data_IF_355781495216
#
_entry.id   IF_355781495216
#
_cell.length_a   1.000
_cell.length_b   1.000
_cell.length_c   1.000
_cell.angle_alpha   90.00
_cell.angle_beta   90.00
_cell.angle_gamma   90.00
#
_symmetry.space_group_name_H-M   'P 1'
#
loop_
_entity.id
_entity.type
_entity.pdbx_description
1 polymer ?
#
# COMPACT_ATOMS: atom_id res chain seq x y z
N UNK A 1 24.06 -107.57 -10.09
CA UNK A 1 23.75 -106.36 -8.91
C UNK A 1 24.26 -105.01 -9.15
N UNK A 2 23.50 -103.84 -9.57
CA UNK A 2 24.03 -103.07 -10.33
C UNK A 2 23.61 -101.88 -9.19
N UNK A 3 24.46 -100.89 -8.86
CA UNK A 3 24.59 -100.03 -7.46
C UNK A 3 24.30 -98.62 -8.48
N UNK A 4 23.24 -97.74 -7.93
CA UNK A 4 23.09 -96.63 -9.04
C UNK A 4 23.64 -95.56 -8.71
N UNK A 5 23.76 -94.67 -9.29
CA UNK A 5 24.05 -93.71 -9.31
C UNK A 5 23.61 -92.40 -8.73
N UNK A 6 24.30 -91.53 -7.46
CA UNK A 6 23.67 -90.37 -6.67
C UNK A 6 24.32 -89.16 -7.40
N UNK A 7 23.37 -88.33 -7.85
CA UNK A 7 24.05 -87.21 -8.09
C UNK A 7 24.01 -86.24 -7.03
N UNK A 8 25.10 -85.91 -6.60
CA UNK A 8 25.16 -84.26 -5.49
C UNK A 8 25.14 -83.45 -6.62
N UNK A 9 23.61 -83.15 -5.83
CA UNK A 9 23.61 -81.60 -6.49
C UNK A 9 24.58 -80.73 -6.05
N UNK A 10 25.15 -79.38 -7.03
CA UNK A 10 25.96 -78.45 -6.70
C UNK A 10 25.42 -77.70 -5.73
N UNK A 11 25.51 -77.24 -4.47
CA UNK A 11 24.73 -76.01 -3.75
C UNK A 11 25.46 -74.61 -4.12
N UNK A 12 24.55 -74.07 -5.35
CA UNK A 12 24.87 -72.66 -5.84
C UNK A 12 24.58 -71.66 -4.01
N UNK A 13 25.67 -71.34 -4.18
CA UNK A 13 26.54 -70.32 -2.86
C UNK A 13 25.52 -68.78 -3.37
N UNK A 14 24.68 -68.36 -2.99
CA UNK A 14 24.16 -67.16 -2.89
C UNK A 14 24.70 -65.88 -2.14
N UNK A 15 25.77 -65.68 -1.93
CA UNK A 15 26.07 -64.77 -0.89
C UNK A 15 27.10 -64.21 -1.41
N UNK A 16 26.74 -62.60 -1.94
CA UNK A 16 27.32 -61.61 -2.28
C UNK A 16 26.41 -60.19 -2.81
N UNK A 17 25.36 -60.32 -3.12
CA UNK A 17 24.70 -58.99 -4.09
C UNK A 17 24.22 -57.91 -2.72
N UNK A 18 24.03 -58.37 -1.30
CA UNK A 18 23.44 -57.38 -0.89
C UNK A 18 24.49 -56.66 0.29
N UNK A 19 25.64 -56.70 -0.16
CA UNK A 19 26.70 -55.87 0.96
C UNK A 19 26.86 -54.59 -0.09
N UNK A 20 26.77 -54.62 -1.61
CA UNK A 20 26.80 -53.65 -2.48
C UNK A 20 25.67 -52.41 -2.35
N UNK A 21 24.07 -52.97 -2.31
CA UNK A 21 23.31 -52.60 -2.17
C UNK A 21 23.49 -51.64 -0.73
N UNK A 22 23.50 -52.21 0.46
CA UNK A 22 23.25 -51.46 1.68
C UNK A 22 24.27 -49.97 1.84
N UNK A 23 25.71 -49.99 1.03
CA UNK A 23 26.52 -48.93 0.94
C UNK A 23 25.94 -48.03 0.05
N UNK A 24 25.41 -48.69 -0.85
CA UNK A 24 24.53 -47.20 -1.81
C UNK A 24 23.20 -46.96 -1.32
N UNK A 25 22.85 -47.33 -0.91
CA UNK A 25 21.40 -47.16 0.28
C UNK A 25 21.77 -45.92 1.42
N UNK A 26 22.39 -46.21 2.09
CA UNK A 26 23.10 -45.58 3.18
C UNK A 26 24.05 -44.42 2.72
N UNK A 27 24.49 -43.81 1.58
CA UNK A 27 25.12 -43.09 1.28
C UNK A 27 23.92 -42.11 0.69
N UNK A 28 23.05 -42.55 0.10
CA UNK A 28 21.56 -41.88 -0.25
C UNK A 28 20.76 -41.45 0.50
N UNK A 29 20.92 -41.97 1.64
CA UNK A 29 20.05 -41.51 3.56
C UNK A 29 20.76 -40.59 3.60
N UNK A 30 22.40 -40.38 3.66
CA UNK A 30 23.08 -39.58 4.24
C UNK A 30 22.77 -38.18 3.81
N UNK A 31 22.71 -38.10 2.12
CA UNK A 31 22.84 -36.83 1.08
C UNK A 31 21.29 -36.41 1.52
N UNK A 32 20.22 -37.32 1.52
CA UNK A 32 19.13 -36.74 1.62
C UNK A 32 18.66 -36.42 3.61
N UNK A 33 19.54 -36.83 4.47
CA UNK A 33 19.07 -36.24 5.25
C UNK A 33 20.24 -34.86 5.74
N UNK A 34 21.36 -34.54 4.72
CA UNK A 34 22.28 -33.47 4.73
C UNK A 34 20.94 -32.12 3.96
N UNK A 35 20.64 -32.52 2.96
CA UNK A 35 19.95 -31.90 2.52
C UNK A 35 18.55 -31.14 3.19
N UNK A 36 18.03 -32.36 3.63
CA UNK A 36 17.04 -32.18 4.58
C UNK A 36 17.27 -31.30 6.48
N UNK A 37 18.44 -30.98 6.40
CA UNK A 37 19.25 -30.24 7.70
C UNK A 37 19.28 -29.14 6.88
N UNK A 38 19.99 -28.89 6.23
CA UNK A 38 19.91 -27.35 5.54
C UNK A 38 18.98 -26.22 5.16
N UNK A 39 17.67 -27.33 5.17
CA UNK A 39 16.23 -26.16 4.91
C UNK A 39 15.70 -25.87 5.97
N UNK A 40 16.19 -26.21 7.25
CA UNK A 40 15.67 -25.65 8.37
C UNK A 40 16.14 -24.17 9.08
N UNK A 41 17.63 -23.47 8.42
CA UNK A 41 17.95 -22.48 8.77
C UNK A 41 16.70 -21.44 8.53
N UNK A 42 16.25 -20.86 9.45
CA UNK A 42 15.73 -19.41 9.28
C UNK A 42 16.46 -18.72 8.88
N UNK A 43 16.18 -17.55 8.21
CA UNK A 43 16.90 -16.55 7.31
C UNK A 43 17.38 -15.99 9.63
N UNK A 44 18.53 -15.47 9.26
CA UNK A 44 19.09 -14.72 10.87
C UNK A 44 19.14 -13.60 10.89
N UNK A 45 18.75 -13.08 9.43
CA UNK A 45 18.10 -11.47 9.25
C UNK A 45 16.81 -11.93 9.05
N UNK A 46 15.57 -11.20 9.55
CA UNK A 46 13.88 -11.11 9.16
C UNK A 46 14.01 -9.81 8.23
N UNK A 47 12.66 -10.07 7.29
CA UNK A 47 12.80 -8.40 6.35
C UNK A 47 12.11 -7.64 7.27
N UNK A 48 11.96 -6.85 6.36
CA UNK A 48 11.47 -5.43 6.99
C UNK A 48 9.80 -5.17 6.17
N UNK A 49 9.20 -4.95 7.36
CA UNK A 49 7.83 -4.99 7.09
C UNK A 49 7.38 -3.95 5.54
N UNK A 50 6.53 -4.64 4.97
CA UNK A 50 5.60 -3.61 3.51
C UNK A 50 5.25 -2.67 4.32
N UNK A 51 4.92 -1.74 3.53
CA UNK A 51 4.28 -0.34 3.83
C UNK A 51 2.43 -1.26 3.21
N UNK A 52 1.63 -0.57 4.25
CA UNK A 52 0.33 -0.88 3.97
C UNK A 52 -0.24 -0.22 2.73
N UNK A 53 -1.77 -0.43 1.79
CA UNK A 53 -1.79 0.39 0.96
C UNK A 53 -2.46 1.23 1.07
N UNK A 54 -2.60 2.32 0.47
CA UNK A 54 -3.40 3.70 0.25
C UNK A 54 -4.51 4.06 -0.01
N UNK A 55 -5.17 4.75 0.23
CA UNK A 55 -6.64 5.25 0.03
C UNK A 55 -7.01 6.35 0.07
N UNK A 56 -7.41 7.52 -1.02
CA UNK A 56 -8.12 8.37 -0.96
C UNK A 56 -9.34 8.78 -0.95
N UNK A 57 -10.08 9.62 0.07
CA UNK A 57 -11.46 9.88 0.11
C UNK A 57 -11.65 11.20 -0.57
N UNK A 58 -12.53 11.73 -1.09
CA UNK A 58 -13.23 13.14 -1.09
C UNK A 58 -14.30 13.65 -0.55
N UNK A 59 -14.38 14.22 -0.07
CA UNK A 59 -15.15 14.86 1.16
C UNK A 59 -15.74 16.44 0.85
N UNK A 60 -16.69 16.85 1.54
CA UNK A 60 -16.97 18.28 0.96
C UNK A 60 -18.16 18.41 2.20
N UNK A 61 -18.14 20.01 2.65
CA UNK A 61 -18.92 20.18 3.72
C UNK A 61 -20.23 21.14 3.90
N UNK A 62 -20.39 21.14 2.75
CA UNK A 62 -22.09 22.00 1.92
C UNK A 62 -22.56 21.46 1.44
N UNK A 63 -22.11 21.81 0.11
CA UNK A 63 -22.76 21.05 -1.14
C UNK A 63 -21.59 20.55 -2.01
N UNK A 64 -21.74 19.81 -2.90
CA UNK A 64 -21.11 19.14 -3.96
C UNK A 64 -20.34 20.00 -4.50
N UNK A 65 -19.17 20.20 -5.01
CA UNK A 65 -18.69 21.07 -6.17
C UNK A 65 -19.06 20.83 -7.35
N UNK A 66 -19.62 21.92 -7.96
CA UNK A 66 -20.53 21.72 -9.46
C UNK A 66 -19.27 21.05 -10.62
N UNK A 67 -17.92 21.15 -10.24
CA UNK A 67 -17.19 20.56 -11.24
C UNK A 67 -16.02 20.03 -10.49
N UNK A 68 -15.32 18.78 -10.62
CA UNK A 68 -14.50 17.78 -9.78
C UNK A 68 -13.51 17.09 -11.06
N UNK A 69 -12.38 17.91 -11.67
CA UNK A 69 -11.38 16.96 -12.19
C UNK A 69 -10.19 16.22 -11.19
N UNK A 70 -9.83 15.19 -11.06
CA UNK A 70 -8.91 14.37 -10.15
C UNK A 70 -7.70 14.19 -10.45
N UNK A 71 -7.70 14.31 -11.68
CA UNK A 71 -6.16 13.87 -12.08
C UNK A 71 -5.40 12.99 -12.07
N UNK A 72 -6.17 11.89 -11.63
CA UNK A 72 -5.78 10.61 -11.77
C UNK A 72 -6.80 9.25 -11.86
N UNK A 73 -6.14 8.29 -12.41
CA UNK A 73 -7.27 7.64 -12.67
C UNK A 73 -7.35 6.44 -11.27
N UNK A 74 -6.69 6.82 -10.44
CA UNK A 74 -6.74 6.10 -9.46
C UNK A 74 -8.38 6.00 -8.44
N UNK A 75 -9.41 7.17 -9.15
CA UNK A 75 -11.09 7.40 -8.28
C UNK A 75 -11.61 7.37 -9.81
N UNK A 76 -12.65 6.93 -9.94
CA UNK A 76 -13.43 6.67 -11.33
C UNK A 76 -13.65 8.02 -11.81
N UNK A 77 -14.28 8.50 -12.25
CA UNK A 77 -15.57 9.24 -12.78
C UNK A 77 -16.60 9.92 -12.66
N UNK A 78 -17.24 9.03 -11.58
CA UNK A 78 -18.39 8.81 -11.24
C UNK A 78 -17.72 8.10 -9.69
N UNK A 79 -17.54 8.93 -8.94
CA UNK A 79 -17.54 8.88 -7.21
C UNK A 79 -18.28 9.14 -6.11
N UNK A 80 -18.52 8.82 -5.18
CA UNK A 80 -19.26 8.79 -4.12
C UNK A 80 -18.28 9.68 -2.85
N UNK A 81 -18.99 10.67 -2.34
CA UNK A 81 -19.26 11.49 -0.96
C UNK A 81 -18.20 10.27 -0.04
N UNK A 82 -17.10 10.36 0.04
CA UNK A 82 -16.58 10.19 1.82
C UNK A 82 -16.04 8.25 1.22
N UNK A 83 -16.88 7.93 0.09
CA UNK A 83 -15.77 6.84 -0.55
C UNK A 83 -14.45 6.74 -0.75
N UNK A 84 -13.46 5.38 -0.48
CA UNK A 84 -12.21 5.57 -0.45
C UNK A 84 -11.70 4.76 -1.34
N UNK A 85 -10.81 5.09 -2.38
CA UNK A 85 -10.54 4.49 -3.76
C UNK A 85 -8.93 4.58 -3.32
N UNK A 86 -8.52 3.42 -3.68
CA UNK A 86 -6.77 2.55 -3.96
C UNK A 86 -6.55 3.79 -4.42
N UNK A 87 -4.96 4.16 -3.76
CA UNK A 87 -4.26 5.09 -4.77
C UNK A 87 -2.65 4.75 -4.73
N UNK A 88 -1.93 4.94 -5.35
CA UNK A 88 -0.53 4.45 -4.93
C UNK A 88 0.18 5.51 -4.65
N UNK A 89 1.42 5.84 -3.70
CA UNK A 89 2.45 6.77 -3.52
C UNK A 89 2.77 7.46 -4.70
N UNK A 90 2.97 8.82 -4.78
CA UNK A 90 3.35 9.59 -5.72
C UNK A 90 2.59 10.95 -5.99
N UNK A 91 2.88 12.44 -6.75
CA UNK A 91 2.44 13.34 -7.18
C UNK A 91 1.23 13.32 -8.01
N UNK A 92 -0.03 13.84 -7.41
CA UNK A 92 -1.26 14.01 -8.06
C UNK A 92 -1.82 15.75 -7.49
N UNK A 93 -2.50 15.36 -8.79
CA UNK A 93 -3.42 16.95 -8.92
C UNK A 93 -4.88 17.01 -9.13
N UNK A 94 -5.67 17.73 -8.34
CA UNK A 94 -6.89 17.80 -8.21
C UNK A 94 -7.57 19.34 -8.59
N UNK A 95 -8.53 19.40 -9.50
CA UNK A 95 -9.43 20.69 -9.48
C UNK A 95 -10.58 20.39 -9.02
N UNK A 96 -11.45 21.63 -8.37
CA UNK A 96 -12.48 21.96 -8.02
C UNK A 96 -13.13 22.95 -8.25
N UNK A 97 -14.14 23.23 -8.37
CA UNK A 97 -15.27 25.11 -8.74
C UNK A 97 -16.43 24.39 -7.95
N UNK A 98 -17.34 25.38 -7.72
CA UNK A 98 -18.65 25.60 -7.15
C UNK A 98 -19.09 26.48 -6.68
N UNK A 99 -20.27 27.08 -5.77
CA UNK A 99 -20.93 27.97 -6.20
C UNK A 99 -21.44 27.86 -4.22
N UNK A 100 -21.08 29.32 -3.46
CA UNK A 100 -21.71 29.24 -2.03
C UNK A 100 -22.08 30.20 -1.64
N UNK A 101 -23.57 30.07 -1.27
CA UNK A 101 -24.65 30.93 -0.58
C UNK A 101 -23.68 31.84 0.82
N UNK A 102 -23.34 33.04 0.49
CA UNK A 102 -22.59 33.62 1.62
C UNK A 102 -23.53 34.40 2.76
N UNK A 103 -25.29 33.99 2.80
CA UNK A 103 -25.87 34.44 3.33
C UNK A 103 -26.95 35.74 2.74
N UNK A 104 -25.67 36.55 1.49
CA UNK A 104 -25.99 37.76 0.61
C UNK A 104 -26.22 37.44 -0.62
N UNK A 105 -25.15 36.55 -0.96
CA UNK A 105 -25.08 36.31 -2.58
C UNK A 105 -24.70 35.07 -2.94
N UNK A 106 -24.33 34.64 -3.67
CA UNK A 106 -24.41 33.26 -4.52
C UNK A 106 -22.44 33.69 -4.79
N UNK A 107 -20.91 33.20 -4.01
CA UNK A 107 -19.93 33.22 -4.26
C UNK A 107 -19.73 31.98 -5.15
N UNK A 108 -18.70 32.77 -6.55
CA UNK A 108 -17.89 31.18 -6.54
C UNK A 108 -16.77 30.99 -6.26
N UNK A 109 -16.10 29.61 -6.20
CA UNK A 109 -14.60 29.37 -5.78
C UNK A 109 -14.35 28.51 -6.36
N UNK A 110 -13.16 28.64 -6.51
CA UNK A 110 -12.36 27.17 -7.84
C UNK A 110 -11.13 27.04 -6.62
N UNK A 111 -10.46 25.95 -6.90
CA UNK A 111 -9.14 25.82 -6.26
C UNK A 111 -8.68 24.40 -7.15
N UNK A 112 -7.55 24.63 -6.99
CA UNK A 112 -6.18 23.73 -7.25
C UNK A 112 -5.78 22.74 -6.28
N UNK A 113 -5.29 21.84 -6.30
CA UNK A 113 -4.90 20.93 -5.23
C UNK A 113 -4.19 20.29 -5.04
N UNK A 114 -2.63 20.22 -5.40
CA UNK A 114 -1.39 19.23 -5.99
C UNK A 114 -1.12 18.34 -3.92
N UNK A 115 -1.31 16.99 -4.14
CA UNK A 115 -1.18 15.95 -3.47
C UNK A 115 0.08 15.29 -3.48
N UNK A 116 0.82 15.15 -2.70
CA UNK A 116 2.03 13.93 -2.23
C UNK A 116 1.59 13.28 -1.52
N UNK A 117 1.43 11.97 -1.86
CA UNK A 117 1.43 10.63 -1.15
C UNK A 117 2.93 10.30 -0.59
N UNK A 118 3.64 9.79 0.52
CA UNK A 118 4.88 8.47 0.38
C UNK A 118 4.86 8.09 1.74
N UNK A 119 5.68 6.77 1.42
CA UNK A 119 5.82 6.23 2.41
C UNK A 119 6.66 6.06 3.81
N UNK A 120 6.57 6.15 4.45
CA UNK A 120 7.48 5.83 5.49
C UNK A 120 7.83 4.82 5.85
N UNK A 121 8.94 4.37 6.19
CA UNK A 121 10.04 3.29 6.26
C UNK A 121 8.78 2.01 7.15
N UNK A 122 8.38 1.10 6.81
CA UNK A 122 7.69 0.25 7.59
C UNK A 122 8.80 -0.46 9.14
N UNK A 123 8.02 -1.27 10.30
CA UNK A 123 9.14 -1.71 11.21
C UNK A 123 9.98 -2.75 10.32
N UNK A 124 11.11 -1.93 11.14
CA UNK A 124 12.78 -2.97 10.56
C UNK A 124 12.49 -4.52 11.00
N UNK A 125 13.24 -5.04 10.55
CA UNK A 125 13.39 -6.77 10.65
C UNK A 125 14.70 -7.00 11.53
N UNK A 126 14.86 -7.46 12.56
CA UNK A 126 15.94 -7.84 13.29
C UNK A 126 16.34 -9.37 13.03
N UNK A 127 17.05 -9.83 13.84
CA UNK A 127 17.38 -11.25 14.38
C UNK A 127 16.66 -11.72 14.71
N UNK A 128 16.14 -12.64 14.09
CA UNK A 128 15.41 -14.03 13.86
C UNK A 128 13.81 -13.21 14.18
N UNK A 129 13.47 -11.73 14.43
CA UNK A 129 12.40 -10.81 13.91
C UNK A 129 12.10 -10.35 12.38
N UNK A 130 10.94 -10.87 11.95
CA UNK A 130 10.32 -9.70 10.48
C UNK A 130 9.76 -8.85 11.15
N UNK A 131 10.27 -7.50 10.32
CA UNK A 131 9.23 -6.32 10.95
C UNK A 131 7.69 -6.63 10.61
N UNK A 132 6.93 -5.97 11.52
CA UNK A 132 5.47 -5.64 10.85
C UNK A 132 4.70 -5.45 9.64
N UNK A 133 4.46 -5.62 8.98
CA UNK A 133 3.50 -5.01 7.99
C UNK A 133 2.87 -3.81 8.09
N UNK A 134 3.11 -2.47 7.76
CA UNK A 134 2.41 -1.64 7.97
C UNK A 134 0.40 -1.99 7.74
N UNK A 135 -0.10 -0.76 8.51
CA UNK A 135 -1.70 -0.66 8.56
C UNK A 135 -1.93 0.06 7.02
N UNK A 136 -3.03 0.03 6.59
CA UNK A 136 -3.54 0.80 5.57
C UNK A 136 -3.79 1.90 6.00
N UNK A 137 -3.62 3.08 5.16
CA UNK A 137 -3.85 4.40 5.00
C UNK A 137 -4.82 4.87 4.24
N UNK A 138 -5.91 5.40 5.41
CA UNK A 138 -6.40 6.52 4.81
C UNK A 138 -6.61 7.89 5.00
N UNK A 139 -7.11 8.42 3.81
CA UNK A 139 -6.32 9.82 3.26
C UNK A 139 -7.55 10.69 2.92
N UNK A 140 -8.11 11.63 3.14
CA UNK A 140 -9.23 12.97 2.95
C UNK A 140 -8.90 14.17 2.25
N UNK A 141 -8.92 14.56 1.52
CA UNK A 141 -8.94 15.48 0.19
C UNK A 141 -10.65 16.47 0.54
N UNK A 142 -10.68 17.28 1.37
CA UNK A 142 -11.89 17.98 1.50
C UNK A 142 -12.28 19.52 0.46
N UNK A 143 -12.99 19.54 -0.26
CA UNK A 143 -13.28 20.31 -1.41
C UNK A 143 -14.49 21.16 -0.65
N UNK A 144 -14.02 21.88 0.05
CA UNK A 144 -15.06 23.02 0.54
C UNK A 144 -14.52 24.27 0.17
N UNK A 145 -15.87 25.27 0.00
CA UNK A 145 -15.41 26.96 -0.69
C UNK A 145 -14.20 27.26 0.05
N UNK A 146 -13.43 26.89 1.11
CA UNK A 146 -12.64 27.61 1.73
C UNK A 146 -11.13 26.99 1.97
N UNK A 147 -11.09 26.07 0.93
CA UNK A 147 -9.84 24.92 1.18
C UNK A 147 -10.07 24.20 1.92
N UNK A 148 -9.21 23.44 2.72
CA UNK A 148 -8.72 22.39 3.50
C UNK A 148 -9.75 22.96 4.72
N UNK A 149 -10.84 21.78 5.15
CA UNK A 149 -11.29 21.94 6.78
C UNK A 149 -10.57 22.13 7.77
N UNK A 150 -9.42 22.78 8.31
CA UNK A 150 -8.09 23.01 8.78
C UNK A 150 -8.64 24.39 9.57
N UNK A 151 -8.85 24.97 9.44
CA UNK A 151 -8.80 26.69 9.80
C UNK A 151 -10.70 26.77 9.29
N UNK A 152 -11.40 26.78 10.95
CA UNK A 152 -12.92 26.99 11.17
C UNK A 152 -12.24 28.22 12.36
N UNK A 153 -12.05 29.36 12.45
CA UNK A 153 -11.61 30.43 13.17
C UNK A 153 -12.53 30.43 14.57
N UNK A 154 -13.69 29.27 15.04
CA UNK A 154 -14.29 28.95 15.89
C UNK A 154 -13.57 27.96 16.88
N UNK A 155 -12.23 28.65 17.46
CA UNK A 155 -11.77 28.55 18.73
C UNK A 155 -11.92 26.90 18.86
N UNK A 156 -11.50 25.59 18.68
CA UNK A 156 -10.66 24.66 19.52
C UNK A 156 -9.16 24.63 19.16
N UNK A 157 -8.33 24.05 19.67
CA UNK A 157 -6.71 23.95 19.66
C UNK A 157 -6.71 22.33 18.84
N UNK A 158 -7.58 21.52 18.65
CA UNK A 158 -7.94 20.31 18.31
C UNK A 158 -8.23 20.63 17.04
N UNK A 159 -7.23 20.52 15.72
CA UNK A 159 -7.74 19.65 14.26
C UNK A 159 -8.24 18.46 14.47
N UNK A 160 -9.19 18.59 13.29
CA UNK A 160 -9.44 17.01 13.03
C UNK A 160 -8.32 15.91 13.20
N UNK A 161 -8.65 15.38 14.37
CA UNK A 161 -7.01 14.13 14.68
C UNK A 161 -6.67 13.78 13.03
N UNK A 162 -5.51 14.09 12.88
CA UNK A 162 -4.84 13.89 11.90
C UNK A 162 -4.32 14.83 10.42
N UNK A 163 -4.70 15.80 10.37
CA UNK A 163 -4.36 17.13 10.02
C UNK A 163 -3.34 18.05 10.55
N UNK A 164 -1.76 18.43 10.21
CA UNK A 164 -0.91 19.37 10.51
C UNK A 164 -0.91 20.67 9.88
N UNK A 165 -1.07 21.84 10.29
CA UNK A 165 -1.53 23.05 9.49
C UNK A 165 0.21 23.10 9.26
N UNK A 166 0.81 23.09 7.80
CA UNK A 166 1.81 23.68 7.40
C UNK A 166 2.30 25.04 7.40
N UNK A 167 1.74 25.24 6.39
CA UNK A 167 0.84 27.00 5.93
C UNK A 167 -0.20 27.38 5.64
N UNK A 168 -0.30 28.65 6.01
CA UNK A 168 -1.20 29.19 5.32
C UNK A 168 -1.17 30.89 4.66
N UNK A 169 -2.07 31.43 3.76
CA UNK A 169 -2.14 32.69 3.33
C UNK A 169 -3.45 32.44 2.71
N UNK A 170 -3.39 34.08 1.82
CA UNK A 170 -4.52 34.34 1.51
C UNK A 170 -4.84 33.33 0.22
N UNK A 171 -3.88 33.18 -0.67
CA UNK A 171 -3.79 32.45 -1.90
C UNK A 171 -3.49 30.75 -1.85
N UNK A 172 -3.19 30.77 -0.73
CA UNK A 172 -2.23 29.00 -0.33
C UNK A 172 -2.25 28.39 0.80
N UNK A 173 -3.24 27.10 0.90
CA UNK A 173 -2.78 26.47 1.93
C UNK A 173 -2.31 25.19 2.13
N UNK A 174 -1.85 24.98 3.07
CA UNK A 174 -0.47 23.59 2.85
C UNK A 174 -0.60 22.56 4.18
N UNK A 175 -1.64 22.05 4.02
CA UNK A 175 -1.87 20.91 5.21
C UNK A 175 -0.95 19.49 5.22
N UNK A 176 -0.41 18.46 6.33
CA UNK A 176 0.52 17.78 6.58
C UNK A 176 -0.99 16.83 6.87
N UNK A 177 -1.45 15.36 5.67
CA UNK A 177 -2.34 14.44 6.72
C UNK A 177 -1.29 13.41 7.46
N UNK A 178 -0.73 12.26 8.33
CA UNK A 178 -0.42 11.35 8.87
C UNK A 178 -0.96 9.94 9.09
N UNK A 179 -0.68 8.85 8.73
CA UNK A 179 -0.80 7.78 9.09
C UNK A 179 -0.27 6.49 9.37
N UNK A 180 -0.04 5.56 9.59
CA UNK A 180 0.64 4.25 10.21
C UNK A 180 1.69 3.88 9.18
N UNK A 181 2.79 4.62 8.90
CA UNK A 181 3.45 4.05 7.54
C UNK A 181 3.34 4.95 6.54
N UNK A 182 2.71 6.13 6.14
CA UNK A 182 2.22 6.94 5.34
C UNK A 182 2.25 8.20 5.85
N UNK A 183 2.35 9.21 4.99
CA UNK A 183 2.36 10.84 5.13
C UNK A 183 1.47 11.39 3.34
N UNK A 184 0.70 12.52 3.56
CA UNK A 184 0.32 13.08 2.37
C UNK A 184 0.09 14.55 2.85
N UNK A 185 1.01 15.10 1.91
CA UNK A 185 1.16 16.58 1.45
C UNK A 185 -0.30 16.47 0.74
N UNK A 186 -0.67 18.24 1.36
CA UNK A 186 -1.88 18.65 0.82
C UNK A 186 -1.69 20.09 0.08
N UNK A 187 -1.50 20.71 -0.88
CA UNK A 187 -1.41 22.35 -0.93
C UNK A 187 -2.58 22.62 -1.98
N UNK A 188 -3.40 23.46 -1.55
CA UNK A 188 -4.51 23.93 -2.43
C UNK A 188 -4.23 25.43 -2.24
N UNK A 189 -4.18 25.77 -3.82
CA UNK A 189 -4.08 26.68 -4.40
C UNK A 189 -5.59 27.19 -4.79
N UNK A 190 -5.71 28.72 -4.55
CA UNK A 190 -6.82 29.51 -5.01
C UNK A 190 -6.71 29.54 -6.37
N UNK A 191 -7.56 29.08 -7.38
CA UNK A 191 -7.42 29.74 -8.74
C UNK A 191 -8.25 30.62 -9.06
N UNK A 192 -8.18 31.77 -10.13
CA UNK A 192 -9.34 32.10 -10.67
C UNK A 192 -10.15 31.76 -11.53
N UNK A 193 -11.30 31.78 -11.62
CA UNK A 193 -12.21 30.78 -12.40
C UNK A 193 -11.67 30.68 -13.88
N UNK A 194 -11.48 29.60 -14.40
CA UNK A 194 -11.08 28.99 -15.73
C UNK A 194 -11.81 29.75 -16.95
N UNK A 195 -11.59 31.13 -17.46
CA UNK A 195 -11.53 32.07 -18.18
C UNK A 195 -11.86 30.72 -19.34
N UNK A 196 -13.52 30.34 -19.31
CA UNK A 196 -14.24 29.38 -20.70
C UNK A 196 -13.78 29.81 -21.87
N UNK A 197 -12.65 28.71 -22.51
CA UNK A 197 -12.20 28.77 -23.32
C UNK A 197 -13.53 28.47 -24.02
N UNK A 198 -13.55 29.05 -24.88
CA UNK A 198 -14.58 28.93 -25.72
C UNK A 198 -14.57 28.20 -27.78
N UNK A 199 -14.32 27.32 -27.41
CA UNK A 199 -13.90 26.59 -28.45
C UNK A 199 -14.96 26.76 -29.76
N UNK A 200 -14.21 28.07 -30.53
CA UNK A 200 -15.04 27.62 -31.83
C UNK A 200 -15.09 26.62 -32.57
N UNK A 201 -16.15 25.81 -32.80
CA UNK A 201 -16.77 24.80 -33.88
C UNK A 201 -16.62 25.39 -35.41
#
# INVERSE_FOLDING_TARGET
>A
MKRSDIKIGKMIEFRSENKVARGKIEKFIAVLLILGFTSCQKAWHGHDGQPGDAFISLTWQVEEPSFIDIGTGAVPPVFYWGESYEIRPGNYSLYYEGQVWTGSSWANYSWEVMYEIWEEAGERGDWYYNGSDGPDNYFNIDCSPYGPYVSNGYKSSNLISGYNLISESEDEITVEQKADGMKMKITYRKSEKGIKVEVKK
#
